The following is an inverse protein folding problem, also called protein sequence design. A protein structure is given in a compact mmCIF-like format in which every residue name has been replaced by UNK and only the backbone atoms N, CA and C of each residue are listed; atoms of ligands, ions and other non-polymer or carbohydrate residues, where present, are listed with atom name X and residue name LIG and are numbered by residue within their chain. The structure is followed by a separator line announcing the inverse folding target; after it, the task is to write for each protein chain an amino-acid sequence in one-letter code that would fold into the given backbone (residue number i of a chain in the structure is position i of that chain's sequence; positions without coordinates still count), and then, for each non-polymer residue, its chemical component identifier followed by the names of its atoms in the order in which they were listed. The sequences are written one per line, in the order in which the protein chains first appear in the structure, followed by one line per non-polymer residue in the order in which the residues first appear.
data_IF_978702962160
#
_entry.id   IF_978702962160
#
_cell.length_a   1.000
_cell.length_b   1.000
_cell.length_c   1.000
_cell.angle_alpha   90.00
_cell.angle_beta   90.00
_cell.angle_gamma   90.00
#
_symmetry.space_group_name_H-M   'P 1'
#
loop_
_entity.id
_entity.type
_entity.pdbx_description
1 polymer ?
#
# COMPACT_ATOMS: atom_id res chain seq x y z
N UNK A 1 6.60 3.85 -25.37
CA UNK A 1 7.10 4.95 -25.04
C UNK A 1 7.63 4.83 -23.87
N UNK A 2 7.55 4.47 -22.47
CA UNK A 2 7.65 4.03 -21.41
C UNK A 2 9.06 3.12 -21.12
N UNK A 3 8.65 1.93 -22.02
CA UNK A 3 9.55 0.37 -22.31
C UNK A 3 10.76 1.08 -22.83
N UNK A 4 11.12 2.31 -23.68
CA UNK A 4 12.23 2.91 -24.67
C UNK A 4 13.07 3.62 -23.59
N UNK A 5 12.25 4.24 -22.32
CA UNK A 5 12.38 5.43 -21.79
C UNK A 5 13.58 4.72 -20.19
N UNK A 6 12.77 3.71 -20.50
CA UNK A 6 13.23 2.80 -19.25
C UNK A 6 14.59 2.37 -18.72
N UNK A 7 15.01 2.16 -19.97
CA UNK A 7 16.95 1.52 -19.86
C UNK A 7 17.25 2.69 -19.24
N UNK A 8 17.19 4.18 -19.65
CA UNK A 8 17.91 5.09 -19.20
C UNK A 8 17.30 5.39 -18.00
N UNK A 9 16.28 5.47 -17.72
CA UNK A 9 15.79 5.69 -16.09
C UNK A 9 16.54 5.08 -14.99
N UNK A 10 16.99 3.43 -15.76
CA UNK A 10 17.62 3.03 -14.92
C UNK A 10 18.76 2.60 -14.31
N UNK A 11 19.66 3.50 -15.39
CA UNK A 11 20.88 4.30 -14.79
C UNK A 11 20.92 5.11 -14.32
N UNK A 12 19.92 5.98 -13.88
CA UNK A 12 19.44 6.69 -13.04
C UNK A 12 19.72 6.06 -11.34
N UNK A 13 20.39 7.26 -10.29
CA UNK A 13 19.77 5.99 -8.86
C UNK A 13 18.75 5.71 -8.69
N UNK A 14 17.82 4.94 -7.60
CA UNK A 14 16.85 4.87 -8.03
C UNK A 14 15.88 5.98 -6.86
N UNK A 15 16.50 6.48 -6.34
CA UNK A 15 16.16 7.60 -5.26
C UNK A 15 15.39 9.23 -5.87
N UNK A 16 17.25 9.28 -6.68
CA UNK A 16 16.97 10.50 -7.50
C UNK A 16 15.86 10.32 -8.68
N UNK A 17 15.64 9.06 -8.82
CA UNK A 17 14.66 8.83 -10.46
C UNK A 17 13.76 8.60 -9.74
N UNK A 18 13.24 8.35 -8.29
CA UNK A 18 11.55 8.58 -8.04
C UNK A 18 11.28 10.52 -7.81
N UNK A 19 12.25 11.20 -6.86
CA UNK A 19 12.50 12.70 -7.13
C UNK A 19 11.57 13.31 -8.44
N UNK A 20 13.07 12.57 -9.12
CA UNK A 20 12.07 13.18 -10.93
C UNK A 20 10.88 12.70 -11.28
N UNK A 21 10.32 11.55 -10.89
CA UNK A 21 8.79 10.79 -11.15
C UNK A 21 7.81 12.21 -10.59
N UNK A 22 8.22 12.15 -9.46
CA UNK A 22 7.43 12.85 -8.47
C UNK A 22 7.10 14.66 -9.15
N UNK A 23 8.73 15.05 -9.36
CA UNK A 23 8.46 16.64 -10.11
C UNK A 23 7.08 16.66 -11.69
N UNK A 24 7.50 15.32 -12.55
CA UNK A 24 6.89 15.62 -13.69
C UNK A 24 5.41 14.89 -13.15
N UNK A 25 5.26 14.59 -12.16
CA UNK A 25 3.39 14.48 -11.87
C UNK A 25 3.20 15.57 -11.46
N UNK A 26 3.65 16.32 -10.72
CA UNK A 26 3.69 17.65 -10.29
C UNK A 26 2.96 18.83 -11.34
N UNK A 27 4.27 18.89 -12.53
CA UNK A 27 4.43 19.72 -13.83
C UNK A 27 3.11 18.67 -14.56
N UNK A 28 2.18 17.88 -14.66
CA UNK A 28 1.09 17.18 -15.17
C UNK A 28 2.16 16.63 -16.10
N UNK A 29 3.01 16.67 -16.60
CA UNK A 29 4.06 15.81 -17.85
C UNK A 29 3.45 15.09 -18.03
N UNK A 30 2.70 14.23 -17.62
CA UNK A 30 2.27 12.35 -18.08
C UNK A 30 0.72 12.52 -17.77
N UNK A 31 0.34 13.89 -18.19
CA UNK A 31 -0.94 13.35 -18.30
C UNK A 31 -1.73 12.89 -19.56
N UNK A 32 -1.05 13.62 -20.66
CA UNK A 32 -1.22 13.06 -22.06
C UNK A 32 -0.64 11.61 -22.77
N UNK A 33 -0.64 10.90 -21.66
CA UNK A 33 0.00 9.38 -21.75
C UNK A 33 -1.41 8.45 -21.58
N UNK A 34 -2.49 9.22 -20.98
CA UNK A 34 -3.26 8.07 -20.60
C UNK A 34 -4.45 7.74 -21.65
N UNK A 35 -4.41 6.58 -21.64
CA UNK A 35 -5.63 6.18 -22.40
C UNK A 35 -7.08 6.52 -21.31
N UNK A 36 -7.80 6.60 -21.65
CA UNK A 36 -9.29 7.32 -21.02
C UNK A 36 -10.00 5.94 -21.51
N UNK A 37 -9.51 5.15 -20.56
CA UNK A 37 -10.17 3.64 -20.25
C UNK A 37 -11.42 4.38 -19.43
N UNK A 38 -12.64 4.04 -20.12
CA UNK A 38 -13.85 4.28 -19.74
C UNK A 38 -14.41 3.37 -18.27
N UNK A 39 -15.20 4.07 -17.72
CA UNK A 39 -15.70 3.16 -16.39
C UNK A 39 -16.32 2.10 -17.18
N UNK A 40 -15.73 1.13 -16.57
CA UNK A 40 -16.12 -0.49 -16.87
C UNK A 40 -17.08 -1.41 -15.60
N UNK A 41 -18.08 -1.68 -15.54
CA UNK A 41 -18.97 -1.64 -14.33
C UNK A 41 -18.44 -3.11 -14.12
N UNK A 42 -17.58 -3.70 -14.47
CA UNK A 42 -16.95 -5.17 -13.77
C UNK A 42 -16.05 -4.77 -13.25
N UNK A 43 -15.66 -3.92 -13.00
CA UNK A 43 -14.66 -3.01 -12.12
C UNK A 43 -14.99 -2.22 -10.54
N UNK A 44 -16.39 -1.95 -11.10
CA UNK A 44 -17.51 -0.91 -9.95
C UNK A 44 -16.88 -1.66 -8.45
N UNK A 45 -16.76 -0.95 -7.47
CA UNK A 45 -16.64 -1.47 -6.10
C UNK A 45 -17.00 0.23 -5.18
N UNK A 46 -17.19 -0.55 -3.90
CA UNK A 46 -17.27 0.70 -2.77
C UNK A 46 -16.72 -0.25 -1.63
N UNK A 47 -15.34 1.46 -1.52
CA UNK A 47 -14.43 1.04 -0.30
C UNK A 47 -14.81 2.92 0.34
N UNK A 48 -14.99 1.90 1.84
CA UNK A 48 -15.31 3.01 2.95
C UNK A 48 -16.67 3.35 2.82
N UNK A 49 -17.52 3.20 1.97
CA UNK A 49 -18.77 4.24 1.39
C UNK A 49 -18.33 4.91 0.21
N UNK A 50 -17.52 4.88 -0.11
CA UNK A 50 -17.13 5.35 -1.71
C UNK A 50 -17.21 4.88 -2.72
N UNK A 51 -18.06 5.24 -4.07
CA UNK A 51 -18.00 4.14 -5.15
C UNK A 51 -16.57 4.62 -5.55
N UNK A 52 -15.80 3.45 -6.03
CA UNK A 52 -14.66 3.25 -6.92
C UNK A 52 -14.55 2.66 -8.63
N UNK A 53 -14.03 3.40 -9.21
CA UNK A 53 -14.39 3.04 -10.71
C UNK A 53 -13.25 1.40 -11.21
N UNK A 54 -12.29 1.22 -10.31
CA UNK A 54 -11.48 -0.19 -10.10
C UNK A 54 -10.71 -0.64 -8.77
N UNK A 55 -10.56 -1.54 -8.87
CA UNK A 55 -10.50 -1.75 -7.13
C UNK A 55 -8.45 -2.14 -7.52
N UNK A 56 -8.02 -1.00 -7.54
CA UNK A 56 -7.01 -0.75 -7.75
C UNK A 56 -6.31 0.66 -7.16
N UNK A 57 -5.09 0.37 -6.33
CA UNK A 57 -4.30 1.39 -5.41
C UNK A 57 -3.30 1.72 -5.70
N UNK A 58 -2.80 2.96 -5.32
CA UNK A 58 -1.51 3.40 -5.35
C UNK A 58 -1.08 2.82 -3.66
N UNK A 59 0.28 1.65 -3.66
CA UNK A 59 0.67 2.00 -1.81
C UNK A 59 1.18 3.11 -1.72
N UNK A 60 1.23 3.34 -0.08
CA UNK A 60 2.04 3.68 0.24
C UNK A 60 3.93 3.67 0.22
N UNK A 61 4.69 5.05 0.39
CA UNK A 61 5.67 4.93 -0.07
C UNK A 61 5.92 5.69 -1.56
N UNK A 62 5.04 5.41 -2.27
CA UNK A 62 5.04 6.68 -3.55
C UNK A 62 5.27 8.08 -3.05
N UNK A 63 3.78 8.39 -2.72
CA UNK A 63 3.76 9.83 -2.64
C UNK A 63 4.09 10.42 -0.93
N UNK A 64 5.59 10.16 -0.20
CA UNK A 64 5.08 10.29 1.37
C UNK A 64 4.72 11.61 1.15
N UNK A 65 4.52 12.66 0.77
CA UNK A 65 4.54 13.82 1.64
C UNK A 65 2.85 14.83 0.68
N UNK A 66 2.33 13.80 0.44
CA UNK A 66 0.80 14.09 -0.04
C UNK A 66 1.11 15.45 -1.46
N UNK A 67 2.43 15.00 -2.18
CA UNK A 67 2.47 16.11 -3.11
C UNK A 67 2.09 15.70 -4.78
N UNK A 68 1.63 14.57 -5.08
CA UNK A 68 1.46 14.44 -6.51
C UNK A 68 -0.60 13.24 -6.45
N UNK A 69 -0.75 12.90 -5.28
CA UNK A 69 -2.06 11.92 -5.15
C UNK A 69 -2.75 12.50 -6.16
N UNK A 70 -3.42 13.93 -6.28
CA UNK A 70 -4.54 13.67 -7.41
C UNK A 70 -3.79 13.55 -9.11
N UNK A 71 -2.34 13.60 -9.03
CA UNK A 71 -1.77 12.89 -10.74
C UNK A 71 -2.19 11.69 -10.49
N UNK A 72 -1.78 10.77 -9.04
CA UNK A 72 -2.10 9.03 -9.30
C UNK A 72 -3.25 9.04 -9.74
N UNK A 73 -4.78 10.08 -9.31
CA UNK A 73 -6.33 9.51 -9.65
C UNK A 73 -6.33 9.94 -10.87
N UNK A 74 -5.34 11.09 -11.63
CA UNK A 74 -5.47 11.09 -13.09
C UNK A 74 -4.85 9.67 -13.77
N UNK A 75 -3.75 8.93 -13.62
CA UNK A 75 -3.22 7.86 -14.06
C UNK A 75 -4.47 6.30 -13.93
N UNK A 76 -4.90 6.66 -13.19
CA UNK A 76 -6.72 5.69 -13.29
C UNK A 76 -6.46 5.01 -12.11
N UNK A 77 -5.93 5.42 -10.81
CA UNK A 77 -5.50 4.83 -9.72
C UNK A 77 -6.48 5.40 -8.51
N UNK A 78 -7.96 4.14 -8.06
CA UNK A 78 -9.26 4.75 -7.61
C UNK A 78 -8.83 4.97 -6.45
N UNK A 79 -7.97 5.02 -5.50
CA UNK A 79 -7.44 4.76 -4.16
C UNK A 79 -5.54 5.33 -4.08
N UNK A 80 -5.52 6.32 -3.44
CA UNK A 80 -4.07 6.26 -2.95
C UNK A 80 -3.95 6.68 -1.61
N UNK A 81 -2.98 6.07 -1.32
CA UNK A 81 -2.19 6.18 0.00
C UNK A 81 -0.84 6.91 0.34
N UNK A 82 -1.28 8.16 0.99
CA UNK A 82 -0.01 8.52 1.40
C UNK A 82 0.64 8.39 2.34
N UNK A 83 2.08 8.63 2.73
CA UNK A 83 2.78 8.05 3.70
C UNK A 83 3.79 7.03 2.90
N UNK A 84 4.42 6.60 4.39
CA UNK A 84 4.40 6.89 5.84
C UNK A 84 4.89 8.10 6.36
N UNK A 85 3.35 8.81 7.07
CA UNK A 85 3.80 10.23 7.99
C UNK A 85 3.95 10.17 9.35
N UNK A 86 5.27 10.45 9.66
CA UNK A 86 5.39 10.40 11.36
C UNK A 86 5.07 12.01 11.54
N UNK A 87 4.84 12.07 12.87
CA UNK A 87 4.22 12.97 13.61
C UNK A 87 5.64 14.37 13.21
N UNK A 88 6.69 14.30 13.50
CA UNK A 88 7.72 14.93 13.23
C UNK A 88 8.16 14.51 12.23
N UNK A 89 8.78 15.56 11.20
CA UNK A 89 10.03 15.53 10.01
C UNK A 89 10.92 14.63 10.75
N UNK A 90 11.35 13.80 9.86
CA UNK A 90 12.77 13.07 9.32
C UNK A 90 12.95 12.68 8.32
N UNK A 91 14.31 12.47 8.58
CA UNK A 91 15.40 12.37 7.14
C UNK A 91 15.59 10.83 6.88
N UNK A 92 14.98 9.89 7.49
CA UNK A 92 15.75 8.33 7.35
C UNK A 92 16.39 8.07 7.59
N UNK A 93 16.85 6.65 6.94
CA UNK A 93 18.23 5.82 7.17
C UNK A 93 18.94 6.60 6.29
N UNK A 94 20.79 6.31 6.33
CA UNK A 94 21.50 6.75 5.72
C UNK A 94 21.39 6.17 4.36
N UNK A 95 21.96 7.06 2.86
CA UNK A 95 21.82 6.89 1.81
C UNK A 95 22.75 5.69 1.34
N UNK A 96 23.22 5.06 0.67
CA UNK A 96 22.33 4.83 -0.68
C UNK A 96 20.93 3.33 0.25
N UNK A 97 19.92 3.94 0.15
CA UNK A 97 18.74 3.05 0.94
C UNK A 97 17.62 2.66 -0.22
N UNK A 98 17.90 2.83 -1.21
CA UNK A 98 17.15 1.77 -2.31
C UNK A 98 18.02 1.39 -3.29
N UNK A 99 17.40 0.22 -3.56
CA UNK A 99 18.43 -0.29 -4.47
C UNK A 99 17.32 -1.32 -5.73
N UNK A 100 17.67 -1.05 -7.03
CA UNK A 100 16.90 -1.57 -7.82
C UNK A 100 17.53 -3.42 -8.34
N UNK A 101 16.85 -3.98 -8.40
CA UNK A 101 17.46 -5.34 -8.88
C UNK A 101 16.27 -5.62 -9.86
N UNK A 102 16.94 -5.52 -11.36
CA UNK A 102 16.15 -5.51 -12.68
C UNK A 102 15.97 -6.34 -12.90
N UNK A 103 16.63 -7.86 -13.11
CA UNK A 103 16.59 -9.01 -13.34
C UNK A 103 15.74 -9.61 -12.64
N UNK A 104 15.12 -8.99 -11.12
CA UNK A 104 14.30 -9.68 -10.24
C UNK A 104 12.89 -8.91 -10.71
N UNK A 105 12.91 -7.84 -11.55
CA UNK A 105 11.59 -7.11 -11.39
C UNK A 105 11.21 -6.43 -9.91
N UNK A 106 12.08 -5.92 -9.33
CA UNK A 106 12.18 -6.06 -7.55
C UNK A 106 13.07 -4.32 -7.16
N UNK A 107 12.54 -4.20 -5.67
CA UNK A 107 13.68 -3.15 -5.04
C UNK A 107 13.68 -3.56 -3.33
N UNK A 108 14.65 -3.40 -3.31
CA UNK A 108 15.27 -3.66 -1.90
C UNK A 108 15.15 -2.38 -1.45
N UNK A 109 14.87 -1.81 -0.12
CA UNK A 109 14.83 -0.22 0.30
C UNK A 109 14.89 -0.55 1.95
N UNK A 110 15.54 0.42 2.45
CA UNK A 110 15.64 0.76 3.84
C UNK A 110 15.64 2.19 4.20
N UNK A 111 14.43 2.71 3.58
CA UNK A 111 14.37 3.94 3.78
C UNK A 111 14.02 4.83 4.98
N UNK A 112 13.37 3.94 6.41
CA UNK A 112 13.33 4.31 7.70
C UNK A 112 12.52 5.57 7.45
N UNK A 113 10.78 5.69 7.14
CA UNK A 113 10.06 6.82 7.14
C UNK A 113 10.47 8.13 7.18
N UNK A 114 11.29 8.41 5.85
CA UNK A 114 11.91 9.90 5.15
C UNK A 114 10.07 10.51 5.06
N UNK A 115 10.00 11.54 5.77
CA UNK A 115 8.42 12.45 5.15
C UNK A 115 8.51 13.85 6.14
N UNK A 116 8.16 14.73 5.98
CA UNK A 116 8.13 15.99 6.02
C UNK A 116 7.57 16.33 7.42
N UNK A 117 6.91 15.64 8.31
CA UNK A 117 5.76 15.71 9.03
C UNK A 117 4.67 16.02 9.07
N UNK A 118 3.53 14.88 9.75
CA UNK A 118 2.50 15.48 10.33
C UNK A 118 1.88 16.61 9.88
N UNK A 119 2.07 18.10 10.37
CA UNK A 119 1.57 18.91 10.03
C UNK A 119 2.10 19.40 8.37
N UNK A 120 2.69 19.39 7.98
CA UNK A 120 3.54 19.77 6.53
C UNK A 120 2.48 18.75 5.73
N UNK A 121 2.01 17.38 6.00
CA UNK A 121 1.04 16.55 4.85
C UNK A 121 -0.25 17.57 5.20
N UNK A 122 -0.57 17.64 6.63
CA UNK A 122 -1.98 17.87 6.19
C UNK A 122 -2.16 18.91 5.97
N UNK A 123 -1.28 20.36 6.07
CA UNK A 123 -1.63 21.26 5.63
C UNK A 123 -1.74 21.41 3.56
N UNK A 124 -0.64 20.41 3.06
CA UNK A 124 -1.00 20.47 1.98
C UNK A 124 -2.27 19.64 1.29
N UNK A 125 -2.69 18.62 1.90
CA UNK A 125 -3.94 18.09 1.81
C UNK A 125 -5.18 18.98 1.79
N UNK A 126 -5.20 20.08 3.15
CA UNK A 126 -5.67 21.13 3.06
C UNK A 126 -6.20 22.32 1.92
N UNK A 127 -4.93 22.33 1.52
CA UNK A 127 -4.52 23.34 0.57
C UNK A 127 -5.11 22.77 -1.25
N UNK A 128 -5.03 21.29 -1.42
CA UNK A 128 -5.16 20.92 -2.19
C UNK A 128 -6.14 19.46 -2.44
N UNK A 129 -7.50 19.99 -2.16
CA UNK A 129 -8.17 18.51 -1.79
C UNK A 129 -8.46 17.64 -2.58
N UNK A 130 -8.55 16.25 -2.36
CA UNK A 130 -8.42 15.09 -2.84
C UNK A 130 -9.83 14.96 -3.82
N UNK A 131 -9.23 14.42 -5.46
CA UNK A 131 -10.41 14.23 -6.31
C UNK A 131 -10.38 13.15 -6.16
N UNK A 132 -10.45 11.98 -5.27
CA UNK A 132 -10.52 10.27 -5.32
C UNK A 132 -10.48 10.50 -3.67
N UNK A 133 -10.38 8.86 -3.36
CA UNK A 133 -10.20 8.40 -2.41
C UNK A 133 -9.09 8.35 -1.50
N UNK A 134 -8.72 9.16 -0.53
CA UNK A 134 -7.11 9.30 -0.18
C UNK A 134 -6.74 8.96 1.33
N UNK A 135 -6.26 7.74 1.26
CA UNK A 135 -6.04 7.53 2.86
C UNK A 135 -4.35 7.78 3.25
N UNK A 136 -3.86 7.93 4.57
CA UNK A 136 -2.76 8.88 5.11
C UNK A 136 -2.39 7.46 5.98
N UNK A 137 -1.29 6.75 5.85
CA UNK A 137 -0.40 5.39 6.32
C UNK A 137 0.30 6.57 7.36
N UNK A 138 0.32 6.63 8.92
CA UNK A 138 0.71 6.94 9.94
C UNK A 138 1.62 5.79 10.62
N UNK A 139 3.01 6.21 11.30
CA UNK A 139 3.87 5.80 11.67
C UNK A 139 4.72 6.24 12.73
N UNK A 140 5.30 5.55 13.83
CA UNK A 140 6.05 6.47 14.63
C UNK A 140 7.27 7.29 14.07
N UNK A 141 7.79 8.25 14.41
CA UNK A 141 9.65 8.57 14.35
C UNK A 141 10.01 7.51 15.14
N UNK A 142 11.20 7.45 14.04
CA UNK A 142 12.26 6.83 14.55
C UNK A 142 13.14 6.73 16.13
N UNK A 143 13.24 7.90 16.54
CA UNK A 143 13.53 7.52 17.74
C UNK A 143 12.86 8.14 19.16
N UNK A 144 11.34 7.81 18.52
CA UNK A 144 9.91 7.49 19.39
C UNK A 144 10.23 7.17 20.68
N UNK A 145 10.13 7.81 21.99
CA UNK A 145 9.91 7.39 23.37
C UNK A 145 8.84 6.48 23.49
N UNK A 146 7.66 6.95 22.49
CA UNK A 146 6.39 6.56 22.78
C UNK A 146 5.54 6.52 21.91
N UNK A 147 5.98 5.44 20.70
CA UNK A 147 5.39 4.97 19.88
C UNK A 147 3.50 4.87 19.81
N UNK A 148 3.38 4.53 20.55
CA UNK A 148 1.88 4.18 21.00
C UNK A 148 1.04 6.02 20.56
N UNK A 149 2.11 6.29 21.20
CA UNK A 149 1.32 8.09 21.15
C UNK A 149 1.24 8.55 19.78
N UNK A 150 2.61 8.25 18.84
CA UNK A 150 2.75 8.86 17.87
C UNK A 150 1.93 8.54 16.99
N UNK A 151 0.95 7.22 17.28
CA UNK A 151 0.07 6.41 16.37
C UNK A 151 -1.26 7.49 16.41
N UNK A 152 -1.67 7.84 17.56
CA UNK A 152 -2.56 8.83 18.21
C UNK A 152 -2.68 10.22 17.70
N UNK A 153 -1.31 10.72 17.43
CA UNK A 153 -1.01 11.75 16.98
C UNK A 153 -1.43 11.67 15.30
N UNK A 154 -1.36 10.86 14.47
CA UNK A 154 -1.65 10.57 13.66
C UNK A 154 -2.83 10.54 13.26
N UNK A 155 -3.78 9.82 14.27
CA UNK A 155 -5.39 9.76 13.91
C UNK A 155 -5.69 11.62 14.18
N UNK A 156 -4.98 11.83 15.62
CA UNK A 156 -5.60 13.45 15.65
C UNK A 156 -5.46 14.24 14.31
N UNK A 157 -4.06 13.96 13.95
CA UNK A 157 -4.24 15.44 12.70
C UNK A 157 -5.01 14.50 11.70
N UNK A 158 -5.22 13.18 11.09
CA UNK A 158 -5.48 13.24 9.96
C UNK A 158 -7.24 12.68 9.96
N UNK A 159 -8.21 12.79 10.99
CA UNK A 159 -9.24 12.19 10.76
C UNK A 159 -10.47 12.64 10.01
N UNK A 160 -9.92 14.23 10.03
CA UNK A 160 -10.75 15.44 9.30
C UNK A 160 -10.64 15.76 7.99
N UNK A 161 -9.40 15.22 7.31
CA UNK A 161 -8.99 15.27 5.99
C UNK A 161 -8.67 14.36 5.12
N UNK A 162 -8.55 12.46 5.32
CA UNK A 162 -8.17 11.74 5.16
C UNK A 162 -9.72 10.91 4.97
N UNK A 163 -10.16 9.91 4.43
CA UNK A 163 -11.09 8.83 3.97
C UNK A 163 -10.76 7.62 4.71
N UNK A 164 -9.59 7.12 5.10
CA UNK A 164 -9.40 6.40 5.58
C UNK A 164 -8.05 6.47 6.34
N UNK A 165 -7.82 6.05 7.55
CA UNK A 165 -6.02 6.06 8.10
C UNK A 165 -5.52 4.42 8.16
N UNK A 166 -4.04 4.62 7.63
CA UNK A 166 -3.35 2.84 8.10
C UNK A 166 -2.58 2.90 9.05
N UNK A 167 -2.78 2.56 10.20
CA UNK A 167 -1.82 1.87 11.05
C UNK A 167 -0.67 1.16 10.41
N UNK A 168 0.88 1.72 10.33
CA UNK A 168 1.75 0.64 9.38
C UNK A 168 2.47 0.52 11.01
N UNK A 169 2.30 -1.02 10.99
CA UNK A 169 2.90 -1.65 12.10
C UNK A 169 3.97 -2.65 11.78
N UNK A 170 4.36 -2.54 10.32
CA UNK A 170 5.01 -3.68 9.27
C UNK A 170 6.14 -3.15 8.88
N UNK A 171 7.19 -2.00 8.92
CA UNK A 171 8.05 -1.86 8.68
C UNK A 171 9.44 -2.67 9.32
N UNK A 172 10.01 -3.26 8.11
CA UNK A 172 11.31 -4.02 8.27
C UNK A 172 12.49 -2.90 9.07
N UNK A 173 12.37 -1.75 8.49
CA UNK A 173 13.01 -0.49 8.60
C UNK A 173 13.61 0.67 9.67
N UNK A 174 12.59 0.30 10.56
CA UNK A 174 12.02 0.66 11.90
C UNK A 174 12.23 -0.55 13.03
N UNK A 175 13.22 -0.04 13.94
CA UNK A 175 13.50 -1.57 15.03
C UNK A 175 12.19 -0.87 16.29
N UNK A 176 12.01 -2.73 16.34
CA UNK A 176 10.76 -2.90 17.12
C UNK A 176 9.28 -2.20 16.72
N UNK A 177 8.98 -2.57 15.19
CA UNK A 177 7.77 -1.72 14.96
C UNK A 177 7.07 -3.15 14.67
N UNK A 178 7.79 -4.16 14.20
CA UNK A 178 6.95 -4.99 14.28
C UNK A 178 6.54 -5.88 15.99
N UNK A 179 7.28 -5.77 16.86
CA UNK A 179 6.49 -6.23 18.20
C UNK A 179 4.72 -5.60 18.46
N UNK A 180 4.61 -4.75 17.62
CA UNK A 180 3.03 -4.76 17.23
C UNK A 180 2.60 -6.11 16.87
N UNK A 181 2.73 -6.79 16.59
CA UNK A 181 2.13 -8.16 16.03
C UNK A 181 1.77 -8.99 17.27
N UNK A 182 3.06 -8.75 18.34
CA UNK A 182 2.50 -9.09 19.90
C UNK A 182 1.05 -9.00 20.28
N UNK A 183 0.31 -10.04 20.78
CA UNK A 183 -1.28 -9.87 21.17
C UNK A 183 -1.30 -8.21 22.00
N UNK A 184 -1.00 -8.06 23.37
CA UNK A 184 -0.85 -7.36 24.18
C UNK A 184 -0.59 -6.06 23.69
N UNK A 185 0.21 -6.11 22.72
CA UNK A 185 0.44 -4.49 21.92
C UNK A 185 -0.04 -3.62 20.93
N UNK A 186 -0.65 -4.78 20.24
CA UNK A 186 -1.84 -4.87 19.06
C UNK A 186 -2.95 -4.58 20.04
N UNK A 187 -3.38 -5.28 20.99
CA UNK A 187 -4.35 -4.80 21.33
C UNK A 187 -4.88 -3.55 22.52
N UNK A 188 -3.08 -3.18 23.06
CA UNK A 188 -3.40 -1.88 23.45
C UNK A 188 -3.56 -0.75 22.57
N UNK A 189 -2.84 -0.71 21.35
CA UNK A 189 -2.80 -0.12 20.22
C UNK A 189 -4.17 0.22 19.63
N UNK A 190 -4.91 -0.90 19.50
CA UNK A 190 -6.33 -0.51 18.51
C UNK A 190 -7.53 -0.22 19.61
N UNK A 191 -7.05 -0.58 20.92
CA UNK A 191 -7.96 0.06 22.22
C UNK A 191 -7.43 1.61 22.22
N UNK A 192 -6.26 1.84 22.18
CA UNK A 192 -5.91 3.26 22.21
C UNK A 192 -6.69 3.94 21.43
N UNK A 193 -6.55 3.66 20.04
CA UNK A 193 -7.14 4.24 18.34
C UNK A 193 -8.41 4.75 18.70
N UNK A 194 -9.32 3.53 19.09
CA UNK A 194 -10.98 3.46 19.83
C UNK A 194 -11.19 4.60 20.73
N UNK A 195 -10.79 4.59 21.66
CA UNK A 195 -10.58 5.63 22.39
C UNK A 195 -10.43 7.21 21.86
N UNK A 196 -9.52 7.44 21.30
CA UNK A 196 -9.26 8.67 20.47
C UNK A 196 -10.11 8.87 19.98
N UNK A 197 -10.49 8.12 18.85
CA UNK A 197 -12.10 8.31 18.18
C UNK A 197 -13.10 8.92 18.90
N UNK A 198 -13.55 7.82 19.62
CA UNK A 198 -14.42 8.56 20.47
C UNK A 198 -14.31 9.99 20.99
N UNK A 199 -13.36 10.41 21.50
CA UNK A 199 -12.73 11.61 22.24
C UNK A 199 -13.15 12.81 20.82
N UNK A 200 -12.64 12.52 19.67
CA UNK A 200 -12.89 13.07 18.40
C UNK A 200 -14.22 13.20 18.08
N UNK A 201 -14.81 12.43 18.33
CA UNK A 201 -16.58 11.98 17.50
C UNK A 201 -15.83 11.72 16.10
N UNK A 202 -14.71 10.90 15.50
CA UNK A 202 -14.55 10.40 14.60
C UNK A 202 -15.11 9.30 14.17
N UNK A 203 -15.65 9.40 12.93
CA UNK A 203 -16.26 7.52 12.66
C UNK A 203 -15.05 7.37 11.19
N UNK A 204 -13.63 7.94 11.53
CA UNK A 204 -12.71 7.59 10.19
C UNK A 204 -12.76 6.17 10.20
N UNK A 205 -11.98 4.99 9.14
CA UNK A 205 -12.16 3.78 8.82
C UNK A 205 -10.78 3.95 9.35
N UNK A 206 -10.44 2.47 10.14
CA UNK A 206 -9.32 2.50 10.13
C UNK A 206 -8.86 1.06 9.77
N UNK A 207 -7.47 1.20 8.89
CA UNK A 207 -6.83 -0.37 8.33
C UNK A 207 -5.36 -0.29 8.94
N UNK A 208 -5.36 -1.49 8.88
CA UNK A 208 -4.11 -2.11 9.51
C UNK A 208 -3.20 -2.69 8.63
N UNK A 209 -1.81 -2.33 8.58
CA UNK A 209 -0.87 -2.73 7.48
C UNK A 209 0.24 -3.62 8.55
N UNK A 210 0.32 -4.81 7.74
CA UNK A 210 1.12 -5.99 8.62
C UNK A 210 1.83 -6.34 7.55
N UNK A 211 3.05 -7.16 8.91
CA UNK A 211 4.45 -7.87 7.69
C UNK A 211 3.91 -9.06 6.69
N UNK A 212 4.76 -9.26 5.63
CA UNK A 212 4.13 -10.62 5.47
C UNK A 212 5.20 -11.80 6.09
N UNK A 213 6.45 -11.12 6.89
CA UNK A 213 6.88 -12.25 8.04
C UNK A 213 6.38 -12.61 8.98
N UNK A 214 5.16 -12.88 9.00
CA UNK A 214 4.14 -13.12 9.99
C UNK A 214 4.48 -14.59 10.14
N UNK A 215 4.10 -14.72 11.53
CA UNK A 215 4.19 -16.43 12.02
C UNK A 215 2.41 -16.28 11.75
N UNK A 216 2.25 -17.68 11.36
CA UNK A 216 1.11 -18.80 11.64
C UNK A 216 0.19 -18.49 12.93
N UNK A 217 0.65 -18.66 13.51
CA UNK A 217 0.02 -18.65 15.09
C UNK A 217 -0.65 -16.91 15.29
N UNK A 218 0.01 -16.51 15.03
CA UNK A 218 0.00 -14.90 14.98
C UNK A 218 -1.56 -14.26 13.59
N UNK A 219 -1.37 -14.51 12.93
CA UNK A 219 -2.98 -14.75 11.90
C UNK A 219 -3.70 -14.52 12.45
N UNK A 220 -4.10 -16.23 13.20
CA UNK A 220 -5.84 -15.84 14.25
C UNK A 220 -5.45 -14.73 15.07
N UNK A 221 -4.31 -14.89 15.80
CA UNK A 221 -4.88 -13.22 16.92
C UNK A 221 -5.27 -12.37 16.80
N UNK A 222 -4.25 -11.71 15.21
CA UNK A 222 -4.75 -10.58 14.64
C UNK A 222 -6.01 -10.70 14.20
N UNK A 223 -6.51 -11.63 13.45
CA UNK A 223 -7.67 -11.80 12.91
C UNK A 223 -8.75 -11.44 14.03
N UNK A 224 -8.88 -11.93 15.25
CA UNK A 224 -9.79 -12.08 16.05
C UNK A 224 -9.82 -10.39 17.03
N UNK A 225 -8.44 -10.02 17.10
CA UNK A 225 -7.84 -8.32 17.83
C UNK A 225 -8.82 -7.34 16.33
N UNK A 226 -8.66 -7.80 15.31
CA UNK A 226 -9.21 -6.88 14.02
C UNK A 226 -10.73 -6.92 14.03
N UNK A 227 -11.44 -8.09 14.20
CA UNK A 227 -12.53 -8.31 14.27
C UNK A 227 -13.44 -7.91 15.93
N UNK A 228 -12.49 -7.69 17.12
CA UNK A 228 -13.17 -7.12 17.91
C UNK A 228 -13.12 -5.91 17.94
N UNK A 229 -12.12 -5.03 17.60
CA UNK A 229 -12.31 -3.03 17.21
C UNK A 229 -13.05 -2.88 15.71
N UNK A 230 -13.43 -3.82 14.79
CA UNK A 230 -14.34 -3.90 13.98
C UNK A 230 -13.49 -2.79 13.31
N UNK A 231 -11.98 -3.23 13.00
CA UNK A 231 -11.08 -2.68 11.92
C UNK A 231 -11.80 -2.78 10.13
N UNK A 232 -11.94 -1.01 9.79
CA UNK A 232 -12.23 -1.46 8.54
C UNK A 232 -11.54 -2.55 7.19
N UNK A 233 -9.87 -2.10 7.37
CA UNK A 233 -9.71 -2.84 6.64
C UNK A 233 -8.58 -3.43 6.76
N UNK A 234 -7.79 -4.67 6.06
CA UNK A 234 -6.32 -5.01 6.61
C UNK A 234 -5.82 -4.81 5.25
N UNK A 235 -4.26 -4.57 5.44
CA UNK A 235 -3.07 -4.54 4.14
C UNK A 235 -2.16 -5.50 4.53
N UNK A 236 -2.19 -6.71 3.49
CA UNK A 236 -1.33 -7.58 3.43
C UNK A 236 -0.72 -7.65 2.12
N UNK A 237 0.41 -7.23 1.96
CA UNK A 237 1.21 -6.65 3.04
C UNK A 237 2.35 -6.20 2.74
N UNK A 238 3.26 -5.31 3.97
CA UNK A 238 4.39 -5.05 3.73
C UNK A 238 5.79 -5.34 2.36
N UNK A 239 7.00 -5.00 3.02
CA UNK A 239 8.29 -5.46 1.61
C UNK A 239 8.39 -6.77 2.76
N UNK A 240 9.19 -7.64 2.66
CA UNK A 240 9.87 -8.83 3.21
C UNK A 240 11.11 -8.63 3.62
N UNK A 241 11.92 -9.58 4.30
CA UNK A 241 13.14 -9.35 4.35
C UNK A 241 14.06 -10.68 4.02
N UNK A 242 12.84 -11.46 3.69
CA UNK A 242 13.38 -12.96 2.74
C UNK A 242 13.11 -13.05 2.01
N UNK A 243 12.72 -14.45 1.08
CA UNK A 243 12.49 -14.49 -0.41
C UNK A 243 13.73 -13.91 -0.87
N UNK A 244 14.73 -14.18 -0.93
CA UNK A 244 16.18 -13.84 -1.74
C UNK A 244 16.66 -14.59 -2.05
N UNK A 245 16.93 -16.35 -2.16
CA UNK A 245 17.12 -16.97 -2.59
C UNK A 245 17.44 -17.33 -3.60
N UNK A 246 16.43 -17.32 -4.81
CA UNK A 246 15.97 -17.01 -6.05
C UNK A 246 16.38 -15.85 -6.76
N UNK A 247 16.91 -14.90 -5.96
CA UNK A 247 16.75 -13.64 -6.88
C UNK A 247 18.54 -13.75 -7.88
N UNK A 248 18.53 -12.78 -8.64
CA UNK A 248 19.69 -13.03 -9.68
C UNK A 248 20.80 -11.83 -9.13
N UNK A 249 19.79 -10.74 -8.89
CA UNK A 249 20.71 -9.67 -8.73
C UNK A 249 21.50 -9.68 -7.66
N UNK A 250 23.40 -9.15 -8.44
CA UNK A 250 24.08 -8.93 -6.87
C UNK A 250 23.70 -8.32 -5.64
N UNK A 251 22.74 -7.44 -6.37
CA UNK A 251 22.42 -6.40 -5.06
C UNK A 251 21.24 -6.96 -3.94
N UNK A 252 21.11 -8.60 -3.91
CA UNK A 252 20.13 -9.37 -3.30
C UNK A 252 20.59 -9.35 -1.79
N UNK A 253 21.74 -8.96 -1.51
CA UNK A 253 22.31 -9.50 -0.02
C UNK A 253 22.34 -8.25 0.58
N UNK A 254 21.36 -6.72 -0.36
CA UNK A 254 21.53 -5.43 0.52
C UNK A 254 20.52 -5.52 2.12
N UNK A 255 21.08 -5.01 3.10
CA UNK A 255 19.33 -5.14 4.10
C UNK A 255 18.26 -4.07 3.94
N UNK A 256 17.58 -4.84 4.10
CA UNK A 256 16.15 -3.58 4.18
C UNK A 256 14.88 -4.76 3.37
N UNK A 257 13.72 -3.90 3.38
CA UNK A 257 12.44 -4.55 2.82
C UNK A 257 12.54 -5.04 1.40
N UNK A 258 12.16 -6.43 0.83
CA UNK A 258 12.05 -6.50 -0.45
C UNK A 258 10.79 -6.52 -0.86
N UNK A 259 10.76 -5.62 -1.78
CA UNK A 259 9.68 -5.74 -2.63
C UNK A 259 8.93 -6.31 -4.56
N UNK A 260 8.25 -6.16 -5.05
CA UNK A 260 8.06 -6.20 -6.49
C UNK A 260 7.80 -7.90 -6.41
N UNK A 261 7.88 -8.05 -7.55
CA UNK A 261 7.04 -9.45 -8.11
C UNK A 261 7.71 -11.42 -7.18
N UNK A 262 9.35 -10.54 -6.37
CA UNK A 262 9.26 -12.40 -5.92
C UNK A 262 8.62 -12.18 -4.37
N UNK A 263 7.27 -10.93 -4.88
CA UNK A 263 6.82 -11.02 -2.93
C UNK A 263 5.48 -11.71 -3.52
N UNK A 264 4.86 -11.62 -4.95
CA UNK A 264 3.86 -11.85 -5.16
C UNK A 264 3.66 -13.13 -4.54
N UNK A 265 3.72 -14.72 -4.44
CA UNK A 265 3.63 -15.52 -4.38
C UNK A 265 3.36 -15.67 -2.73
N UNK A 266 4.50 -15.23 -1.80
CA UNK A 266 4.46 -14.71 -0.32
C UNK A 266 3.52 -14.38 0.02
N UNK A 267 2.64 -12.68 -0.54
CA UNK A 267 1.89 -11.98 -0.19
C UNK A 267 -0.03 -12.93 -0.68
N UNK A 268 0.41 -13.84 -1.43
CA UNK A 268 -1.18 -14.34 -2.03
C UNK A 268 -1.16 -15.63 -0.68
N UNK A 269 0.08 -16.18 -0.49
CA UNK A 269 -0.24 -16.93 1.02
C UNK A 269 -0.44 -16.46 2.07
N UNK A 270 -0.28 -15.33 2.22
CA UNK A 270 -0.52 -14.22 3.75
C UNK A 270 -2.07 -14.19 3.85
N UNK A 271 -2.43 -13.62 2.44
CA UNK A 271 -3.95 -13.30 1.84
C UNK A 271 -4.75 -14.53 2.17
N UNK A 272 -4.74 -15.36 1.64
CA UNK A 272 -5.39 -16.57 1.45
C UNK A 272 -5.50 -17.07 3.67
N UNK A 273 -4.26 -16.87 4.29
CA UNK A 273 -4.68 -17.26 5.69
C UNK A 273 -5.54 -16.48 5.89
N UNK A 274 -5.36 -15.05 5.77
CA UNK A 274 -6.62 -14.27 6.71
C UNK A 274 -7.77 -13.79 6.09
N UNK A 275 -7.89 -14.04 5.02
CA UNK A 275 -9.48 -14.72 4.05
C UNK A 275 -9.78 -15.65 4.74
N UNK A 276 -9.27 -17.06 5.21
CA UNK A 276 -9.92 -18.53 5.61
C UNK A 276 -10.41 -17.97 7.32
N UNK A 277 -9.67 -17.02 7.46
CA UNK A 277 -10.14 -16.72 9.22
C UNK A 277 -11.20 -15.38 8.98
N UNK A 278 -10.90 -14.36 7.99
CA UNK A 278 -11.95 -13.33 8.32
C UNK A 278 -13.27 -13.54 7.60
N UNK A 279 -12.75 -14.17 6.31
CA UNK A 279 -14.40 -14.94 5.61
C UNK A 279 -15.30 -13.45 5.43
N UNK A 280 -14.62 -12.29 4.34
CA UNK A 280 -15.18 -11.06 4.31
C UNK A 280 -15.95 -10.01 5.77
N UNK A 281 -15.66 -10.47 6.61
CA UNK A 281 -16.10 -9.84 8.11
C UNK A 281 -14.90 -8.22 7.89
N UNK A 282 -14.06 -8.46 7.08
CA UNK A 282 -13.14 -7.28 7.21
C UNK A 282 -12.19 -7.06 6.18
N UNK A 283 -12.18 -6.41 5.44
CA UNK A 283 -11.87 -6.16 3.99
C UNK A 283 -10.51 -6.51 4.40
N UNK A 284 -9.78 -6.74 2.68
CA UNK A 284 -8.31 -7.24 2.28
C UNK A 284 -8.30 -6.44 1.23
N UNK A 285 -6.82 -5.61 1.70
CA UNK A 285 -6.19 -5.11 0.17
C UNK A 285 -4.80 -5.39 -0.04
N UNK A 286 -4.60 -6.36 -0.81
CA UNK A 286 -4.10 -7.07 -1.32
C UNK A 286 -2.70 -6.10 -2.21
N UNK A 287 -1.30 -6.45 -1.12
CA UNK A 287 -0.27 -5.71 -1.38
C UNK A 287 1.54 -6.83 -1.92
N UNK A 288 1.87 -6.41 -2.80
CA UNK A 288 3.46 -7.43 -3.47
C UNK A 288 2.55 -8.05 -4.54
N UNK A 289 3.95 -7.56 -5.17
CA UNK A 289 4.28 -8.54 -6.68
C UNK A 289 2.87 -7.73 -7.58
N UNK A 290 2.48 -7.01 -7.52
CA UNK A 290 1.28 -6.49 -8.98
C UNK A 290 1.50 -5.92 -9.41
N UNK A 291 1.74 -6.55 -10.58
CA UNK A 291 2.27 -5.70 -11.88
C UNK A 291 1.52 -5.53 -13.39
N UNK A 292 0.57 -6.61 -13.27
CA UNK A 292 -0.17 -7.22 -14.87
C UNK A 292 -1.75 -7.36 -13.83
N UNK A 293 -2.29 -7.73 -14.94
CA UNK A 293 -3.77 -7.99 -14.48
C UNK A 293 -3.65 -9.59 -13.97
N UNK A 294 -2.85 -10.78 -14.74
CA UNK A 294 -2.42 -11.60 -14.13
C UNK A 294 -1.96 -11.84 -12.59
N UNK A 295 -1.03 -10.66 -11.84
CA UNK A 295 -0.82 -10.90 -10.73
C UNK A 295 -1.99 -10.21 -9.85
N UNK A 296 -3.12 -9.38 -10.26
CA UNK A 296 -4.09 -8.65 -9.83
C UNK A 296 -5.03 -9.79 -9.84
N UNK A 297 -4.97 -10.68 -10.86
CA UNK A 297 -6.41 -11.80 -10.85
C UNK A 297 -5.88 -12.92 -9.57
N UNK A 298 -4.82 -13.10 -9.46
CA UNK A 298 -4.02 -14.19 -8.38
C UNK A 298 -4.36 -13.33 -7.37
N UNK A 299 -4.23 -12.34 -6.80
CA UNK A 299 -4.74 -11.85 -5.27
C UNK A 299 -5.97 -11.77 -4.90
N UNK A 300 -7.10 -11.50 -6.20
CA UNK A 300 -8.89 -12.18 -5.70
C UNK A 300 -8.72 -13.24 -6.08
N UNK A 301 -8.51 -14.05 -6.02
CA UNK A 301 -8.60 -15.25 -5.86
C UNK A 301 -7.80 -15.95 -4.61
N UNK A 302 -6.81 -14.99 -4.13
CA UNK A 302 -6.54 -15.29 -2.69
C UNK A 302 -7.10 -14.98 -1.67
N UNK A 303 -8.34 -14.00 -2.07
CA UNK A 303 -8.87 -13.47 -1.19
C UNK A 303 -8.74 -11.44 -0.45
N UNK A 304 -8.44 -11.71 -1.81
CA UNK A 304 -8.52 -9.82 -1.92
C UNK A 304 -9.31 -9.08 -2.12
N UNK A 305 -9.88 -7.97 -1.63
CA UNK A 305 -11.26 -7.05 -1.89
C UNK A 305 -10.55 -6.29 -3.11
N UNK A 306 -9.40 -6.10 -2.55
CA UNK A 306 -9.05 -4.48 -3.47
C UNK A 306 -7.24 -4.94 -3.54
N UNK A 307 -6.88 -4.58 -4.58
CA UNK A 307 -4.83 -4.68 -4.65
C UNK A 307 -4.51 -2.99 -4.75
N UNK A 308 -3.59 -3.19 -4.32
CA UNK A 308 -2.36 -1.85 -3.86
C UNK A 308 -0.61 -2.06 -4.91
N UNK A 309 -0.06 -1.15 -5.53
CA UNK A 309 1.00 -1.59 -6.23
C UNK A 309 1.66 -0.37 -6.07
N UNK A 310 3.02 -0.50 -6.49
CA UNK A 310 4.38 0.67 -6.17
C UNK A 310 4.94 0.06 -7.33
N UNK A 311 5.57 -1.03 -6.54
CA UNK A 311 7.05 -1.28 -7.46
C UNK A 311 6.75 -1.86 -8.83
N UNK A 312 5.61 -2.19 -9.34
CA UNK A 312 4.84 -2.62 -10.72
C UNK A 312 4.95 -1.42 -11.35
N UNK A 313 4.67 -0.17 -10.71
CA UNK A 313 4.57 1.63 -11.56
C UNK A 313 6.26 1.40 -11.89
N UNK A 314 7.21 1.16 -11.37
CA UNK A 314 9.06 1.53 -11.28
C UNK A 314 8.93 0.78 -12.60
N UNK A 315 8.87 -0.37 -12.87
CA UNK A 315 9.09 -1.54 -13.86
C UNK A 315 7.96 -1.13 -15.02
N UNK A 316 6.61 -1.09 -14.94
CA UNK A 316 5.78 -0.92 -16.21
C UNK A 316 5.69 0.24 -16.82
N UNK A 317 5.62 0.99 -15.68
CA UNK A 317 5.33 2.86 -16.31
C UNK A 317 3.79 3.44 -15.35
N UNK A 318 3.53 4.75 -15.94
CA UNK A 318 2.60 5.01 -15.54
C UNK A 318 1.49 4.77 -15.90
N UNK A 319 1.48 3.94 -17.10
CA UNK A 319 0.27 3.70 -17.77
C UNK A 319 -0.31 1.93 -17.32
N UNK A 320 0.15 1.87 -16.14
CA UNK A 320 -0.07 0.37 -15.08
C UNK A 320 -1.44 0.01 -15.10
N UNK A 321 -1.59 0.85 -14.24
CA UNK A 321 -3.89 0.78 -14.07
C UNK A 321 -4.50 0.40 -15.32
N UNK A 322 -4.38 0.71 -16.50
CA UNK A 322 -5.19 0.92 -18.38
C UNK A 322 -4.86 -0.73 -17.98
N UNK A 323 -3.13 -1.13 -17.96
CA UNK A 323 -2.86 -2.40 -18.59
C UNK A 323 -3.50 -3.29 -17.76
N UNK A 324 -3.36 -3.00 -16.17
CA UNK A 324 -3.71 -4.33 -15.38
C UNK A 324 -5.01 -4.41 -15.78
N UNK A 325 -6.20 -3.20 -15.64
CA UNK A 325 -7.44 -3.78 -16.12
C UNK A 325 -7.92 -3.78 -17.67
N UNK A 326 -7.22 -3.43 -18.33
CA UNK A 326 -7.17 -4.77 -19.74
C UNK A 326 -6.64 -6.04 -19.80
N UNK A 327 -6.06 -6.86 -19.13
CA UNK A 327 -5.65 -7.93 -19.15
C UNK A 327 -6.58 -8.53 -18.38
N UNK A 328 -6.50 -8.11 -16.79
CA UNK A 328 -7.53 -8.57 -16.29
C UNK A 328 -9.19 -8.41 -16.50
N UNK A 329 -9.65 -7.84 -17.72
CA UNK A 329 -10.74 -7.82 -18.31
C UNK A 329 -11.01 -9.16 -19.19
N UNK A 330 -9.64 -9.45 -19.69
CA UNK A 330 -9.53 -10.54 -20.53
C UNK A 330 -10.27 -11.87 -19.60
N UNK A 331 -9.01 -12.10 -18.25
CA UNK A 331 -9.43 -13.38 -17.61
C UNK A 331 -10.86 -13.52 -17.00
N UNK A 332 -11.43 -12.29 -16.49
CA UNK A 332 -12.69 -12.30 -15.72
C UNK A 332 -14.12 -12.82 -16.84
N UNK A 333 -13.73 -12.47 -18.13
CA UNK A 333 -14.35 -12.83 -19.47
C UNK A 333 -14.42 -14.17 -19.67
N UNK A 334 -12.79 -14.90 -20.05
CA UNK A 334 -12.76 -16.13 -19.77
C UNK A 334 -13.10 -16.87 -18.82
N UNK A 335 -13.35 -16.63 -17.79
CA UNK A 335 -14.33 -17.37 -16.57
C UNK A 335 -15.85 -17.19 -16.47
N UNK A 336 -16.15 -16.56 -17.51
CA UNK A 336 -17.42 -16.04 -17.56
C UNK A 336 -18.22 -15.29 -16.56
N UNK A 337 -17.59 -14.78 -15.77
CA UNK A 337 -18.00 -13.49 -14.77
C UNK A 337 -17.93 -12.16 -15.24
N UNK A 338 -19.61 -11.33 -13.93
CA UNK A 338 -19.36 -10.38 -15.10
C UNK A 338 -18.82 -8.86 -13.77
N UNK A 339 -18.86 -9.33 -12.77
CA UNK A 339 -17.94 -8.40 -11.83
C UNK A 339 -16.52 -9.50 -11.18
N UNK A 340 -15.70 -8.86 -10.87
CA UNK A 340 -14.14 -9.09 -10.40
C UNK A 340 -14.50 -9.37 -8.91
N UNK A 341 -15.90 -9.35 -8.29
CA UNK A 341 -15.35 -9.25 -6.79
C UNK A 341 -16.41 -11.09 -6.97
N UNK A 342 -16.70 -11.47 -7.94
CA UNK A 342 -17.36 -12.83 -8.03
C UNK A 342 -15.76 -13.96 -7.96
N UNK A 343 -14.85 -13.81 -7.96
CA UNK A 343 -13.81 -14.24 -8.15
C UNK A 343 -12.71 -14.68 -6.91
N UNK A 344 -13.06 -13.52 -6.00
CA UNK A 344 -12.78 -13.27 -4.48
C UNK A 344 -12.86 -14.30 -3.84
N UNK A 345 -11.91 -14.89 -3.44
CA UNK A 345 -11.79 -15.92 -2.16
C UNK A 345 -12.00 -17.39 -3.15
N UNK A 346 -12.25 -17.69 -4.33
CA UNK A 346 -12.35 -18.87 -5.30
C UNK A 346 -11.31 -19.98 -5.51
N UNK A 347 -9.76 -19.55 -4.47
CA UNK A 347 -8.91 -20.26 -4.12
C UNK A 347 -9.36 -21.44 -3.18
N UNK A 348 -10.64 -21.19 -2.45
CA UNK A 348 -10.47 -21.71 -1.23
C UNK A 348 -11.97 -22.66 -1.26
N UNK A 349 -12.46 -22.35 -2.31
CA UNK A 349 -14.04 -22.99 -3.13
C UNK A 349 -13.81 -24.56 -3.64
#
# INVERSE_FOLDING_TARGET
MFSKLRSLIFKIDPEIAHTLAIKSLKLNLVSNILDESKEDPMFESILFGKKLDNPIGMAAGFDKNAEVYNALFKLGFSFVEVGTVTPLKQYGNPKPRVFRLVEDEALINRLGFNNLGSENVKSRIRSNLPNGLLGINVGPNKDSKDRLNDYLIGIRTFHDVADYITVNISSPNTEDLRNFHDEKKFDELLSSIEKEKIKLKSKIPIVVKISPDILDNQVNLICEILLKYKVSAIIVSNTTEGNRETLQNILKHQKGGLSGKPLEEKSNKVISKFYNFLKGKTQIIGVGGVDSGKSAYKKFLAGADYVQLYTGMVFQGPNIVGKIKKELKELLINDGVTNFKEIIGKKHN
#
